data_IF_344734442405
#
_entry.id   IF_344734442405
#
_cell.length_a   1.000
_cell.length_b   1.000
_cell.length_c   1.000
_cell.angle_alpha   90.00
_cell.angle_beta   90.00
_cell.angle_gamma   90.00
#
_symmetry.space_group_name_H-M   'P 1'
#
loop_
_entity.id
_entity.type
_entity.pdbx_description
1 polymer ?
#
# COMPACT_ATOMS: atom_id res chain seq x y z
N UNK A 1 5.36 -10.00 29.72
CA UNK A 1 5.16 -9.76 28.18
C UNK A 1 4.74 -10.66 27.25
N UNK A 2 3.33 -10.54 26.49
CA UNK A 2 3.32 -11.49 25.33
C UNK A 2 4.47 -11.25 24.45
N UNK A 3 5.22 -12.31 24.15
CA UNK A 3 5.88 -12.35 22.71
C UNK A 3 4.43 -11.78 21.54
N UNK A 4 4.65 -11.08 20.97
CA UNK A 4 3.45 -10.81 19.99
C UNK A 4 4.01 -11.59 18.72
N UNK A 5 3.96 -12.97 18.42
CA UNK A 5 4.23 -13.45 17.10
C UNK A 5 3.66 -12.39 15.91
N UNK A 6 4.97 -11.89 15.36
CA UNK A 6 4.85 -11.20 14.10
C UNK A 6 4.54 -11.80 12.96
N UNK A 7 3.12 -12.08 12.86
CA UNK A 7 2.95 -12.71 11.70
C UNK A 7 3.00 -11.77 10.51
N UNK A 8 3.70 -12.75 9.47
CA UNK A 8 4.29 -12.36 8.35
C UNK A 8 3.14 -11.13 7.33
N UNK A 9 3.64 -9.88 7.24
CA UNK A 9 2.19 -9.09 6.55
C UNK A 9 1.76 -9.92 5.12
N UNK A 10 0.18 -10.19 5.51
CA UNK A 10 -0.53 -10.29 4.17
C UNK A 10 -1.48 -9.02 3.29
N UNK A 11 -1.21 -9.37 2.40
CA UNK A 11 -1.80 -8.02 1.41
C UNK A 11 -3.24 -8.41 1.61
N UNK A 12 -4.04 -7.56 1.67
CA UNK A 12 -5.72 -7.94 1.38
C UNK A 12 -6.53 -6.98 0.80
N UNK A 13 -5.65 -6.49 -0.10
CA UNK A 13 -6.08 -5.23 -1.17
C UNK A 13 -5.51 -3.91 -0.98
N UNK A 14 -5.37 -3.75 0.42
CA UNK A 14 -5.94 -2.13 1.11
C UNK A 14 -4.27 -2.23 1.34
N UNK A 15 -3.95 -0.70 1.40
CA UNK A 15 -2.58 -0.23 1.66
C UNK A 15 -1.30 -0.67 1.32
N UNK A 16 -1.58 -0.83 0.17
CA UNK A 16 -0.35 -1.27 -0.64
C UNK A 16 1.24 -0.98 -0.60
N UNK A 17 1.19 0.56 -0.59
CA UNK A 17 2.42 0.65 -0.01
C UNK A 17 3.10 0.62 1.51
N UNK A 18 2.50 0.59 2.38
CA UNK A 18 2.82 -0.24 3.57
C UNK A 18 2.98 -1.59 3.97
N UNK A 19 2.51 -1.93 2.40
CA UNK A 19 2.18 -4.08 2.63
C UNK A 19 3.68 -3.98 2.35
N UNK A 20 4.17 -3.04 0.63
CA UNK A 20 5.39 -3.39 -0.20
C UNK A 20 6.65 -2.96 0.46
N UNK A 21 6.19 -1.56 1.61
CA UNK A 21 7.55 -1.79 2.53
C UNK A 21 7.98 -2.64 3.47
N UNK A 22 6.94 -3.30 4.12
CA UNK A 22 6.91 -4.56 4.80
C UNK A 22 7.64 -5.60 4.63
N UNK A 23 7.59 -5.98 3.20
CA UNK A 23 7.72 -6.99 2.34
C UNK A 23 9.64 -6.86 1.69
N UNK A 24 10.10 -5.42 1.59
CA UNK A 24 11.04 -5.41 1.00
C UNK A 24 11.97 -5.39 2.00
N UNK A 25 11.81 -4.70 3.64
CA UNK A 25 12.27 -5.27 4.53
C UNK A 25 12.67 -6.73 5.10
N UNK A 26 11.37 -7.44 4.94
CA UNK A 26 11.90 -8.74 5.01
C UNK A 26 12.36 -9.67 3.88
N UNK A 27 12.43 -9.20 3.17
CA UNK A 27 13.69 -9.69 2.02
C UNK A 27 14.84 -9.12 2.25
N UNK A 28 15.02 -8.27 2.76
CA UNK A 28 16.40 -7.52 3.31
C UNK A 28 17.36 -7.95 4.28
N UNK A 29 16.44 -8.37 5.30
CA UNK A 29 16.69 -9.34 7.04
C UNK A 29 17.12 -10.53 6.01
N UNK A 30 16.43 -11.22 4.96
CA UNK A 30 16.94 -12.56 4.68
C UNK A 30 17.68 -12.71 3.22
N UNK A 31 18.65 -11.47 3.10
CA UNK A 31 19.23 -11.43 1.91
C UNK A 31 18.74 -11.86 0.67
N UNK A 32 17.26 -11.79 0.25
CA UNK A 32 16.52 -12.06 -0.91
C UNK A 32 16.41 -10.73 -2.08
N UNK A 33 16.30 -9.60 -1.16
CA UNK A 33 16.01 -8.35 -2.08
C UNK A 33 16.75 -8.50 -3.53
N UNK A 34 17.69 -8.46 -4.05
CA UNK A 34 18.35 -9.02 -5.29
C UNK A 34 16.96 -9.56 -6.21
N UNK A 35 16.11 -10.53 -4.96
CA UNK A 35 15.79 -11.73 -6.52
C UNK A 35 14.18 -10.95 -6.90
N UNK A 36 13.57 -9.59 -6.57
CA UNK A 36 12.92 -9.22 -6.71
C UNK A 36 13.01 -7.73 -7.95
N UNK A 37 14.44 -7.30 -8.25
CA UNK A 37 14.96 -6.75 -8.40
C UNK A 37 15.72 -6.49 -9.84
N UNK A 38 16.08 -8.36 -10.08
CA UNK A 38 16.88 -8.70 -11.19
C UNK A 38 17.21 -9.78 -11.54
N UNK A 39 16.72 -10.02 -13.06
CA UNK A 39 16.94 -11.01 -13.45
C UNK A 39 17.95 -12.36 -13.78
N UNK A 40 17.89 -13.65 -13.49
CA UNK A 40 19.31 -14.36 -13.87
C UNK A 40 20.45 -14.03 -14.74
N UNK A 41 21.98 -14.09 -14.20
CA UNK A 41 22.70 -14.10 -14.99
C UNK A 41 22.82 -15.41 -15.71
N UNK A 42 24.01 -15.42 -16.42
CA UNK A 42 23.79 -16.76 -17.19
C UNK A 42 24.39 -17.78 -17.47
N UNK A 43 25.49 -17.65 -15.74
CA UNK A 43 26.67 -19.26 -15.55
C UNK A 43 25.67 -20.00 -15.09
N UNK A 44 26.06 -21.07 -15.87
CA UNK A 44 25.58 -22.24 -15.18
C UNK A 44 25.67 -22.62 -13.14
N UNK A 45 26.61 -22.77 -12.87
CA UNK A 45 26.96 -22.80 -11.51
C UNK A 45 26.28 -21.48 -10.32
N UNK A 46 26.03 -20.41 -11.12
CA UNK A 46 25.57 -19.31 -10.15
C UNK A 46 23.99 -19.40 -10.37
N UNK A 47 23.04 -20.21 -11.40
CA UNK A 47 21.96 -20.41 -11.78
C UNK A 47 21.34 -21.14 -10.67
N UNK A 48 21.77 -22.54 -10.27
CA UNK A 48 21.00 -23.07 -9.54
C UNK A 48 20.89 -22.58 -8.00
N UNK A 49 22.15 -22.07 -7.59
CA UNK A 49 22.01 -21.31 -5.99
C UNK A 49 21.25 -20.16 -6.70
N UNK A 50 20.96 -19.26 -7.25
CA UNK A 50 19.66 -18.21 -8.31
C UNK A 50 18.62 -18.95 -8.04
N UNK A 51 18.72 -19.90 -8.75
CA UNK A 51 16.85 -20.64 -8.49
C UNK A 51 16.29 -20.82 -7.12
N UNK A 52 17.54 -21.65 -6.30
CA UNK A 52 17.15 -22.10 -4.98
C UNK A 52 16.63 -20.28 -3.97
N UNK A 53 17.23 -19.66 -3.91
CA UNK A 53 17.23 -18.49 -3.71
C UNK A 53 16.03 -17.98 -4.09
N UNK A 54 15.06 -17.93 -5.79
CA UNK A 54 14.30 -17.29 -6.19
C UNK A 54 13.38 -18.14 -5.71
N UNK A 55 13.07 -19.54 -5.08
CA UNK A 55 11.72 -20.07 -4.83
C UNK A 55 11.80 -19.87 -3.31
N UNK A 56 13.10 -19.43 -2.89
CA UNK A 56 12.46 -19.02 -1.07
C UNK A 56 11.71 -17.68 -1.32
N UNK A 57 12.41 -16.81 -2.09
CA UNK A 57 11.57 -15.50 -2.58
C UNK A 57 10.17 -15.30 -3.14
N UNK A 58 9.63 -16.38 -3.83
CA UNK A 58 8.25 -16.39 -4.27
C UNK A 58 7.72 -16.99 -3.03
N UNK A 59 8.34 -18.23 -2.55
CA UNK A 59 7.44 -18.83 -1.46
C UNK A 59 7.55 -17.68 -0.24
N UNK A 60 7.99 -16.87 -0.13
CA UNK A 60 7.82 -15.47 0.88
C UNK A 60 6.96 -14.43 0.78
N UNK A 61 6.82 -14.35 -1.11
CA UNK A 61 5.87 -13.15 -1.64
C UNK A 61 4.61 -14.12 -1.20
N UNK A 62 4.30 -14.94 -1.75
CA UNK A 62 2.71 -16.19 -1.39
C UNK A 62 2.70 -15.96 0.14
N UNK A 63 3.56 -15.95 0.91
CA UNK A 63 3.39 -16.58 2.22
C UNK A 63 2.61 -14.56 2.47
N UNK A 64 2.71 -13.97 2.23
CA UNK A 64 2.81 -12.41 2.03
C UNK A 64 1.70 -11.85 1.16
N UNK A 65 0.54 -13.12 0.88
CA UNK A 65 -0.52 -12.80 0.10
C UNK A 65 -1.51 -13.25 0.89
N UNK A 66 -2.80 -12.51 1.04
CA UNK A 66 -3.89 -13.78 1.24
C UNK A 66 -4.28 -14.66 0.13
N UNK A 67 -5.35 -15.43 0.07
CA UNK A 67 -5.61 -16.36 -1.01
C UNK A 67 -6.27 -15.29 -2.09
N UNK A 68 -6.63 -14.50 -2.24
CA UNK A 68 -7.51 -13.72 -3.48
C UNK A 68 -6.21 -13.65 -4.13
N UNK A 69 -5.37 -13.12 -3.71
CA UNK A 69 -4.26 -11.87 -4.38
C UNK A 69 -3.14 -13.48 -4.86
N UNK A 70 -3.15 -14.36 -4.67
CA UNK A 70 -1.86 -15.45 -5.03
C UNK A 70 -2.70 -15.93 -6.17
N UNK A 71 -3.48 -16.25 -6.58
CA UNK A 71 -3.98 -15.99 -8.18
C UNK A 71 -3.59 -15.21 -9.21
N UNK A 72 -3.17 -13.72 -8.91
CA UNK A 72 -2.54 -12.90 -9.67
C UNK A 72 -1.08 -13.61 -9.86
N UNK A 73 -0.71 -13.64 -8.66
CA UNK A 73 0.85 -13.91 -9.43
C UNK A 73 1.23 -15.43 -9.77
N UNK A 74 0.20 -16.56 -9.62
CA UNK A 74 0.50 -17.98 -10.00
C UNK A 74 0.74 -18.29 -11.09
N UNK A 75 0.93 -17.55 -12.43
CA UNK A 75 1.35 -17.79 -13.87
C UNK A 75 2.72 -17.37 -13.64
N UNK A 76 3.36 -16.72 -13.08
CA UNK A 76 4.95 -15.86 -12.81
C UNK A 76 5.86 -17.27 -12.42
N UNK A 77 6.63 -17.07 -13.02
CA UNK A 77 7.78 -18.05 -13.36
C UNK A 77 9.58 -17.70 -12.19
N UNK A 78 9.20 -16.32 -12.29
CA UNK A 78 10.37 -15.81 -11.07
C UNK A 78 9.63 -14.95 -10.40
N UNK A 79 10.72 -14.36 -8.90
CA UNK A 79 9.63 -13.76 -7.80
C UNK A 79 9.86 -12.34 -8.45
N UNK A 80 10.83 -11.83 -9.20
CA UNK A 80 10.93 -10.40 -9.92
C UNK A 80 9.82 -10.44 -10.70
N UNK A 81 9.32 -11.46 -11.21
CA UNK A 81 8.02 -11.02 -12.50
C UNK A 81 6.60 -10.69 -11.52
N UNK A 82 6.75 -12.18 -10.65
CA UNK A 82 5.59 -11.92 -8.82
C UNK A 82 5.70 -10.89 -8.55
N UNK A 83 6.74 -10.09 -8.13
CA UNK A 83 6.64 -8.71 -7.70
C UNK A 83 6.37 -7.39 -8.56
N UNK A 84 6.87 -7.88 -9.72
CA UNK A 84 6.51 -6.98 -10.78
C UNK A 84 4.93 -6.57 -11.13
N UNK A 85 4.37 -8.10 -11.29
CA UNK A 85 2.88 -7.47 -11.78
C UNK A 85 2.00 -7.30 -10.10
N UNK A 86 2.45 -7.47 -8.92
CA UNK A 86 1.87 -6.50 -7.86
C UNK A 86 1.93 -5.46 -7.86
N UNK A 87 3.67 -4.70 -8.08
CA UNK A 87 3.49 -3.25 -8.42
C UNK A 87 2.44 -2.86 -9.54
N UNK A 88 2.62 -3.17 -10.99
CA UNK A 88 1.86 -2.86 -11.65
C UNK A 88 0.42 -2.87 -11.46
N UNK A 89 -0.44 -3.76 -11.10
CA UNK A 89 -1.90 -3.97 -10.43
C UNK A 89 -2.13 -2.62 -9.29
N UNK A 90 -1.59 -2.21 -8.30
CA UNK A 90 -1.82 -1.87 -7.14
C UNK A 90 -1.40 -0.67 -7.09
N UNK A 91 0.32 -0.01 -7.82
CA UNK A 91 0.72 0.62 -7.44
C UNK A 91 -0.06 2.02 -7.67
N UNK A 92 -0.07 2.22 -9.10
CA UNK A 92 -0.84 3.12 -10.05
C UNK A 92 -1.88 2.95 -9.52
N UNK A 93 -2.66 2.33 -9.32
CA UNK A 93 -4.18 2.73 -8.79
C UNK A 93 -4.37 3.08 -7.55
N UNK A 94 -3.30 2.78 -6.61
CA UNK A 94 -3.41 3.26 -5.13
C UNK A 94 -3.10 5.03 -5.32
N UNK A 95 -1.82 4.85 -6.41
CA UNK A 95 -1.41 6.59 -6.35
C UNK A 95 -2.87 7.78 -7.10
N UNK A 96 -4.01 7.10 -7.97
CA UNK A 96 -4.66 7.39 -8.71
C UNK A 96 -5.74 7.93 -7.58
N UNK A 97 -6.13 6.46 -6.62
CA UNK A 97 -7.07 7.02 -5.61
C UNK A 97 -6.79 7.60 -4.58
N UNK A 98 -5.47 7.87 -4.44
CA UNK A 98 -5.14 9.10 -3.06
C UNK A 98 -5.46 10.31 -3.47
N UNK A 99 -4.84 10.33 -5.27
CA UNK A 99 -5.14 11.44 -5.58
C UNK A 99 -6.56 12.65 -5.62
N UNK A 100 -7.03 11.55 -6.26
CA UNK A 100 -8.82 11.66 -6.50
C UNK A 100 -9.32 12.19 -4.68
N UNK A 101 -8.92 11.15 -3.87
CA UNK A 101 -9.34 11.47 -2.19
C UNK A 101 -9.23 13.08 -1.59
N UNK A 102 -7.42 13.31 -2.39
CA UNK A 102 -7.02 14.76 -1.91
C UNK A 102 -7.57 15.79 -2.37
N UNK A 103 -8.53 16.07 -3.91
CA UNK A 103 -8.87 16.79 -4.69
C UNK A 103 -10.38 16.87 -4.12
N UNK A 104 -10.86 15.44 -3.53
CA UNK A 104 -12.61 15.51 -2.84
C UNK A 104 -12.59 16.47 -1.34
N UNK A 105 -11.22 15.42 -0.96
CA UNK A 105 -11.05 16.69 0.53
C UNK A 105 -10.80 18.28 0.02
N UNK A 106 -10.11 18.45 -0.68
CA UNK A 106 -9.98 20.32 -0.99
C UNK A 106 -10.98 21.26 -2.07
N UNK A 107 -11.55 20.25 -1.90
CA UNK A 107 -13.45 20.57 -2.99
C UNK A 107 -14.09 20.58 -1.45
N UNK A 108 -14.12 19.58 -0.33
CA UNK A 108 -15.08 19.78 0.94
C UNK A 108 -15.08 21.51 1.07
N UNK A 109 -16.54 21.42 0.98
CA UNK A 109 -16.99 23.03 1.64
C UNK A 109 -18.01 22.95 2.29
N UNK A 110 -18.30 23.31 3.49
CA UNK A 110 -19.39 23.65 4.34
C UNK A 110 -20.59 24.08 3.40
N UNK A 111 -21.74 24.06 3.44
CA UNK A 111 -22.96 24.13 3.12
C UNK A 111 -24.07 24.56 3.59
N UNK A 112 -24.49 26.19 3.38
CA UNK A 112 -25.33 26.51 4.01
C UNK A 112 -26.58 25.64 3.88
N UNK A 113 -27.24 25.38 5.00
CA UNK A 113 -28.51 24.70 4.94
C UNK A 113 -27.86 23.14 5.39
N UNK A 114 -26.65 22.82 5.23
CA UNK A 114 -26.29 21.53 5.75
C UNK A 114 -26.37 21.33 6.77
N UNK A 115 -26.61 19.92 8.21
CA UNK A 115 -26.03 19.59 9.34
C UNK A 115 -24.38 19.34 9.06
N UNK A 116 -23.98 20.26 10.09
CA UNK A 116 -22.18 20.20 10.43
C UNK A 116 -21.91 18.55 10.77
N UNK A 117 -22.88 17.47 11.22
CA UNK A 117 -23.00 16.37 11.31
C UNK A 117 -22.43 15.71 10.32
N UNK A 118 -23.09 16.07 9.33
CA UNK A 118 -23.29 15.28 7.95
C UNK A 118 -21.66 15.73 7.37
N UNK A 119 -21.09 17.50 7.77
CA UNK A 119 -19.97 17.67 7.37
C UNK A 119 -18.83 17.03 7.60
N UNK A 120 -19.35 16.80 9.05
CA UNK A 120 -17.74 16.20 9.33
C UNK A 120 -17.83 14.89 9.28
N UNK A 121 -18.52 13.80 9.19
CA UNK A 121 -18.86 12.32 8.85
C UNK A 121 -18.46 12.38 7.37
N UNK A 122 -18.73 13.24 6.60
CA UNK A 122 -18.27 13.52 5.00
C UNK A 122 -16.55 13.92 5.48
N UNK A 123 -16.16 14.75 5.77
CA UNK A 123 -14.86 14.64 6.60
C UNK A 123 -14.04 13.21 6.67
N UNK A 124 -14.51 12.64 7.90
CA UNK A 124 -13.48 11.84 8.42
C UNK A 124 -13.62 10.55 7.43
N UNK A 125 -15.04 10.55 6.79
CA UNK A 125 -14.55 9.11 5.93
C UNK A 125 -13.58 9.58 4.73
N UNK A 126 -13.63 10.59 3.84
CA UNK A 126 -12.20 11.13 3.47
C UNK A 126 -11.28 10.72 3.87
N UNK A 127 -10.81 11.40 4.99
CA UNK A 127 -9.55 11.17 5.93
C UNK A 127 -9.44 9.34 6.17
N UNK A 128 -10.33 8.55 6.36
CA UNK A 128 -10.56 7.52 6.93
C UNK A 128 -9.68 6.84 5.19
N UNK A 129 -10.58 7.05 4.17
CA UNK A 129 -10.22 6.92 2.42
C UNK A 129 -8.60 7.06 2.27
N UNK A 130 -8.52 7.70 3.17
CA UNK A 130 -7.12 8.63 2.47
C UNK A 130 -6.23 8.19 2.91
N UNK A 131 -6.16 7.47 4.47
CA UNK A 131 -5.51 6.69 4.83
C UNK A 131 -5.29 5.22 4.13
N UNK A 132 -6.22 4.92 4.01
CA UNK A 132 -6.43 3.29 3.30
C UNK A 132 -6.08 3.05 2.33
N UNK A 133 -5.71 4.09 1.17
CA UNK A 133 -5.03 4.39 -0.01
C UNK A 133 -3.37 4.55 0.20
N UNK A 134 -2.89 4.69 1.88
CA UNK A 134 -1.63 4.78 1.89
C UNK A 134 -1.15 6.56 2.40
N UNK A 135 -1.71 7.22 2.39
CA UNK A 135 -1.56 8.37 2.50
C UNK A 135 -0.91 9.15 3.74
N UNK A 136 0.16 9.75 4.10
CA UNK A 136 0.46 10.26 5.55
C UNK A 136 -0.56 11.76 5.34
N UNK A 137 -2.07 11.25 5.96
CA UNK A 137 -2.94 12.50 6.18
C UNK A 137 -2.17 12.97 7.95
N UNK A 138 -1.32 13.98 7.19
CA UNK A 138 -0.71 15.11 8.79
C UNK A 138 -1.80 16.07 8.63
N UNK A 139 -2.79 16.09 9.26
CA UNK A 139 -4.01 17.07 8.71
C UNK A 139 -3.85 18.53 8.38
N UNK A 140 -4.10 18.74 7.32
CA UNK A 140 -3.50 20.24 6.61
C UNK A 140 -4.09 21.19 7.89
N UNK A 141 -3.34 22.11 8.09
CA UNK A 141 -3.83 23.34 9.00
C UNK A 141 -4.72 23.90 7.81
N UNK A 142 -4.60 24.46 6.89
CA UNK A 142 -5.62 24.58 5.83
C UNK A 142 -6.94 24.61 6.00
N UNK A 143 -7.22 22.80 6.18
CA UNK A 143 -8.79 22.68 6.52
C UNK A 143 -8.99 22.94 7.82
N UNK A 144 -8.51 23.40 8.97
CA UNK A 144 -9.50 24.16 10.31
C UNK A 144 -9.36 25.59 9.72
N UNK A 145 -8.26 26.03 9.39
CA UNK A 145 -8.54 27.33 8.87
C UNK A 145 -9.81 27.48 8.30
N UNK A 146 -10.42 27.09 7.14
CA UNK A 146 -11.42 27.18 6.25
C UNK A 146 -12.81 27.12 6.78
N UNK A 147 -12.68 25.69 7.91
CA UNK A 147 -13.69 25.88 8.60
C UNK A 147 -14.38 26.88 10.02
N UNK A 148 -13.05 27.40 10.37
CA UNK A 148 -13.21 28.37 11.74
C UNK A 148 -13.96 29.90 10.94
N UNK A 149 -13.08 30.26 9.50
CA UNK A 149 -12.96 31.32 8.58
C UNK A 149 -14.56 31.93 8.08
N UNK A 150 -15.52 30.48 7.91
CA UNK A 150 -16.66 30.56 7.28
C UNK A 150 -17.76 30.60 8.26
N UNK A 151 -17.35 30.42 9.71
CA UNK A 151 -17.89 30.11 10.80
C UNK A 151 -17.61 31.83 11.61
N UNK A 152 -16.78 32.32 11.67
CA UNK A 152 -16.49 33.92 12.30
C UNK A 152 -17.08 35.32 11.82
N UNK A 153 -17.68 34.87 10.32
CA UNK A 153 -18.46 36.05 9.94
C UNK A 153 -19.91 36.28 10.21
N UNK A 154 -20.85 35.25 11.29
CA UNK A 154 -22.03 35.39 11.86
C UNK A 154 -22.15 35.75 13.12
#
# INVERSE_FOLDING_TARGET
MKAYKVGLPQFDGTHFAIWKFRVELLLEEKELSDHIEKEPTASNLALAEWKSKDVKTRNLIVKCLTNDYVDSVRGQTTARQMWKTLLEAHEKTGAVSEMFLRKKLLALKYVDGESMEKHLASFDSIVTDLRAAGADVKTPKAITYRIVTDGADR
#
